data_IF_599232021162
#
_entry.id   IF_599232021162
#
_cell.length_a   1.000
_cell.length_b   1.000
_cell.length_c   1.000
_cell.angle_alpha   90.00
_cell.angle_beta   90.00
_cell.angle_gamma   90.00
#
_symmetry.space_group_name_H-M   'P 1'
#
loop_
_entity.id
_entity.type
_entity.pdbx_description
1 polymer ?
#
# COMPACT_ATOMS: atom_id res chain seq x y z
N UNK A 1 -77.36 47.75 15.23
CA UNK A 1 -77.48 47.44 13.62
C UNK A 1 -76.27 47.28 13.77
N UNK A 2 -75.49 46.02 13.38
CA UNK A 2 -74.01 45.30 12.60
C UNK A 2 -73.77 45.49 11.25
N UNK A 3 -72.68 45.92 11.15
CA UNK A 3 -72.12 45.96 10.00
C UNK A 3 -70.75 46.61 9.96
N UNK A 4 -69.50 45.13 8.96
CA UNK A 4 -68.49 44.86 9.16
C UNK A 4 -67.88 46.32 8.65
N UNK A 5 -66.26 46.08 8.82
CA UNK A 5 -65.27 46.55 8.42
C UNK A 5 -64.46 45.42 7.55
N UNK A 6 -64.02 45.59 6.22
CA UNK A 6 -63.59 44.97 5.84
C UNK A 6 -62.00 44.74 5.95
N UNK A 7 -61.48 43.46 5.82
CA UNK A 7 -60.16 42.69 6.07
C UNK A 7 -59.45 43.34 5.17
N UNK A 8 -58.33 43.66 5.98
CA UNK A 8 -57.17 44.19 4.51
C UNK A 8 -56.49 43.08 4.45
N UNK A 9 -56.57 42.80 3.15
CA UNK A 9 -55.32 42.26 2.35
C UNK A 9 -54.51 41.23 3.02
N UNK A 10 -54.93 40.32 1.88
CA UNK A 10 -54.63 38.95 2.43
C UNK A 10 -52.78 39.09 2.06
N UNK A 11 -51.65 38.76 2.41
CA UNK A 11 -50.33 38.65 2.21
C UNK A 11 -50.38 37.43 1.11
N UNK A 12 -50.30 37.95 0.04
CA UNK A 12 -50.25 36.84 -0.83
C UNK A 12 -48.58 36.10 -1.03
N UNK A 13 -48.58 34.98 0.04
CA UNK A 13 -47.87 34.49 0.01
C UNK A 13 -47.30 33.86 -1.70
N UNK A 14 -45.98 34.38 -1.59
CA UNK A 14 -46.07 33.98 -3.47
C UNK A 14 -45.67 32.26 -3.89
N UNK A 15 -46.36 32.03 -3.92
CA UNK A 15 -46.61 30.53 -4.44
C UNK A 15 -45.85 30.58 -5.68
N UNK A 16 -45.16 30.26 -5.38
CA UNK A 16 -43.73 29.92 -6.38
C UNK A 16 -44.91 28.91 -7.62
N UNK A 17 -45.39 29.12 -8.62
CA UNK A 17 -45.90 28.23 -9.80
C UNK A 17 -44.79 27.53 -10.74
N UNK A 18 -45.05 26.39 -9.82
CA UNK A 18 -44.21 25.15 -10.38
C UNK A 18 -44.03 24.93 -11.94
N UNK A 19 -45.36 25.34 -12.59
CA UNK A 19 -45.95 25.35 -13.66
C UNK A 19 -45.26 25.95 -14.52
N UNK A 20 -45.60 27.60 -14.47
CA UNK A 20 -44.85 28.56 -14.49
C UNK A 20 -43.15 28.24 -15.11
N UNK A 21 -42.50 27.80 -13.90
CA UNK A 21 -40.81 27.50 -13.86
C UNK A 21 -40.67 26.49 -15.28
N UNK A 22 -41.71 25.74 -15.11
CA UNK A 22 -41.58 24.13 -16.34
C UNK A 22 -41.57 24.74 -17.78
N UNK A 23 -42.63 26.01 -17.83
CA UNK A 23 -42.87 26.83 -18.94
C UNK A 23 -41.44 27.18 -19.28
N UNK A 24 -40.74 28.22 -18.60
CA UNK A 24 -40.08 29.01 -18.99
C UNK A 24 -38.61 27.95 -18.90
N UNK A 25 -38.61 26.98 -18.36
CA UNK A 25 -37.66 26.27 -19.02
C UNK A 25 -37.43 25.43 -20.34
N UNK A 26 -38.76 24.76 -20.55
CA UNK A 26 -39.34 24.66 -21.90
C UNK A 26 -39.09 25.28 -22.97
N UNK A 27 -39.19 26.71 -22.57
CA UNK A 27 -38.99 27.82 -24.02
C UNK A 27 -37.61 28.14 -23.95
N UNK A 28 -36.69 28.02 -22.52
CA UNK A 28 -35.30 27.86 -23.17
C UNK A 28 -34.61 26.70 -23.63
N UNK A 29 -35.38 25.87 -23.93
CA UNK A 29 -34.57 24.09 -24.29
C UNK A 29 -33.31 24.73 -24.99
N UNK A 30 -33.41 25.83 -26.01
CA UNK A 30 -32.23 25.74 -26.72
C UNK A 30 -30.79 26.75 -26.31
N UNK A 31 -31.19 27.52 -25.54
CA UNK A 31 -30.30 27.90 -24.38
C UNK A 31 -29.63 27.09 -23.82
N UNK A 32 -30.55 26.15 -22.89
CA UNK A 32 -30.18 24.77 -22.19
C UNK A 32 -28.96 23.76 -23.31
N UNK A 33 -29.34 23.49 -24.22
CA UNK A 33 -29.01 22.34 -25.26
C UNK A 33 -27.25 23.35 -25.48
N UNK A 34 -27.12 24.51 -25.96
CA UNK A 34 -26.31 25.20 -26.26
C UNK A 34 -25.21 24.95 -25.24
N UNK A 35 -25.33 25.45 -23.84
CA UNK A 35 -24.78 25.30 -22.78
C UNK A 35 -24.17 24.15 -22.50
N UNK A 36 -25.41 23.20 -22.83
CA UNK A 36 -24.78 21.60 -22.62
C UNK A 36 -23.96 21.38 -23.42
N UNK A 37 -24.30 21.37 -24.52
CA UNK A 37 -22.58 21.42 -25.66
C UNK A 37 -21.57 22.17 -25.50
N UNK A 38 -21.56 23.78 -24.79
CA UNK A 38 -20.69 24.15 -23.57
C UNK A 38 -19.87 23.10 -23.04
N UNK A 39 -19.97 22.60 -21.82
CA UNK A 39 -19.87 21.81 -21.00
C UNK A 39 -19.14 20.31 -21.86
N UNK A 40 -20.33 19.92 -22.81
CA UNK A 40 -20.08 18.64 -23.51
C UNK A 40 -18.21 18.89 -23.82
N UNK A 41 -18.23 19.82 -24.96
CA UNK A 41 -16.32 20.48 -25.03
C UNK A 41 -15.68 20.43 -24.28
N UNK A 42 -15.94 20.92 -23.34
CA UNK A 42 -14.88 21.59 -22.18
C UNK A 42 -14.51 20.32 -21.59
N UNK A 43 -15.64 19.11 -21.22
CA UNK A 43 -15.89 17.59 -20.71
C UNK A 43 -14.57 17.20 -21.99
N UNK A 44 -14.77 17.43 -23.03
CA UNK A 44 -14.23 16.77 -24.04
C UNK A 44 -12.40 17.45 -23.91
N UNK A 45 -12.10 18.62 -24.18
CA UNK A 45 -11.09 18.60 -23.91
C UNK A 45 -10.13 18.06 -22.24
N UNK A 46 -11.20 18.17 -21.41
CA UNK A 46 -10.48 18.05 -20.16
C UNK A 46 -10.31 16.63 -20.04
N UNK A 47 -11.48 15.75 -20.70
CA UNK A 47 -10.81 13.79 -20.80
C UNK A 47 -9.89 13.29 -21.41
N UNK A 48 -9.24 14.60 -23.13
CA UNK A 48 -8.10 14.25 -23.32
C UNK A 48 -7.18 14.71 -22.19
N UNK A 49 -7.39 15.67 -21.90
CA UNK A 49 -5.86 15.83 -21.37
C UNK A 49 -5.73 15.12 -20.01
N UNK A 50 -5.92 14.65 -19.45
CA UNK A 50 -5.77 13.52 -18.06
C UNK A 50 -4.98 12.27 -18.78
N UNK A 51 -3.74 11.74 -18.67
CA UNK A 51 -2.99 10.88 -19.20
C UNK A 51 -3.62 9.77 -19.18
N UNK A 52 -3.62 9.14 -20.10
CA UNK A 52 -4.15 7.38 -19.84
C UNK A 52 -3.23 6.65 -18.98
N UNK A 53 -3.82 6.17 -17.84
CA UNK A 53 -3.33 5.45 -16.89
C UNK A 53 -3.96 3.82 -17.09
N UNK A 54 -2.80 2.52 -16.71
CA UNK A 54 -2.79 1.51 -16.99
C UNK A 54 -3.12 0.54 -15.51
N UNK A 55 -3.98 -0.35 -15.45
CA UNK A 55 -3.82 -1.33 -13.51
C UNK A 55 -3.50 -2.30 -14.35
N UNK A 56 -2.73 -2.57 -13.48
CA UNK A 56 -2.54 -4.51 -13.47
C UNK A 56 -2.45 -4.94 -11.93
N UNK A 57 -3.50 -5.68 -11.41
CA UNK A 57 -3.96 -6.23 -10.66
C UNK A 57 -3.54 -7.85 -10.44
N UNK A 58 -2.55 -8.01 -9.11
CA UNK A 58 -2.67 -9.27 -8.86
C UNK A 58 -3.22 -10.24 -7.86
N UNK A 59 -3.96 -10.94 -7.88
CA UNK A 59 -4.48 -11.88 -6.62
C UNK A 59 -3.61 -12.75 -5.71
N UNK A 60 -3.21 -12.94 -4.50
CA UNK A 60 -2.51 -13.65 -3.77
C UNK A 60 -3.28 -14.10 -2.89
N UNK A 61 -3.03 -15.54 -2.17
CA UNK A 61 -3.73 -15.93 -1.31
C UNK A 61 -3.26 -15.97 -0.33
N UNK A 62 -3.32 -15.34 0.73
CA UNK A 62 -2.42 -15.57 1.76
C UNK A 62 -2.47 -16.83 2.43
N UNK A 63 -1.54 -17.32 2.49
CA UNK A 63 -1.43 -18.56 2.74
C UNK A 63 -1.53 -18.48 5.00
N UNK A 64 -2.75 -18.46 5.29
CA UNK A 64 -3.56 -18.74 6.76
C UNK A 64 -3.39 -20.06 7.26
N UNK A 65 -2.62 -20.43 8.59
CA UNK A 65 -2.82 -21.58 8.96
C UNK A 65 -4.14 -21.98 9.53
N UNK A 66 -4.95 -21.57 8.90
CA UNK A 66 -6.76 -21.52 9.13
C UNK A 66 -7.21 -22.41 8.60
N UNK A 67 -6.65 -23.90 8.61
CA UNK A 67 -7.15 -25.09 7.85
C UNK A 67 -6.53 -26.42 7.83
N UNK A 68 -6.24 -27.26 8.56
CA UNK A 68 -5.70 -28.40 8.50
C UNK A 68 -4.61 -28.57 9.93
N UNK A 69 -5.38 -29.43 10.89
CA UNK A 69 -4.51 -30.11 11.93
C UNK A 69 -3.44 -30.57 11.65
N UNK A 70 -2.14 -30.10 12.20
CA UNK A 70 -0.66 -30.72 12.41
C UNK A 70 -0.08 -30.55 13.28
N UNK A 71 -1.01 -30.06 14.63
CA UNK A 71 0.16 -30.20 16.11
C UNK A 71 -0.38 -32.10 16.40
N UNK A 72 -0.70 -32.57 15.95
CA UNK A 72 -1.06 -34.23 16.61
C UNK A 72 0.14 -34.78 16.35
N UNK A 73 1.12 -35.20 15.70
CA UNK A 73 2.26 -36.51 15.41
C UNK A 73 3.43 -35.37 15.88
N UNK A 74 3.84 -33.91 16.18
CA UNK A 74 4.72 -33.55 16.12
C UNK A 74 4.72 -33.10 17.38
N UNK A 75 3.41 -32.86 18.71
CA UNK A 75 3.53 -32.85 19.87
C UNK A 75 3.35 -33.81 20.77
N UNK A 76 2.65 -35.02 19.99
CA UNK A 76 3.16 -36.50 20.64
C UNK A 76 4.81 -36.61 20.86
N UNK A 77 5.91 -36.49 19.76
CA UNK A 77 6.91 -36.51 20.01
C UNK A 77 7.71 -36.05 20.73
N UNK A 78 6.86 -34.59 20.33
CA UNK A 78 7.96 -33.26 21.19
C UNK A 78 7.81 -33.76 22.85
N UNK A 79 6.47 -33.86 23.31
CA UNK A 79 5.68 -35.20 24.59
C UNK A 79 6.64 -35.93 25.52
N UNK A 80 6.87 -37.27 24.10
CA UNK A 80 7.47 -38.04 24.52
C UNK A 80 9.05 -37.94 24.98
N UNK A 81 9.52 -36.77 24.48
CA UNK A 81 10.68 -36.12 24.72
C UNK A 81 11.15 -34.96 25.97
N UNK A 82 9.63 -35.25 26.60
CA UNK A 82 9.76 -34.24 27.82
C UNK A 82 9.55 -32.63 27.40
N UNK A 83 9.21 -32.59 26.54
CA UNK A 83 9.04 -31.04 25.96
C UNK A 83 7.71 -30.53 25.38
N UNK A 84 7.49 -29.69 26.64
CA UNK A 84 6.28 -29.08 27.08
C UNK A 84 5.94 -28.10 25.67
N UNK A 85 5.29 -28.10 24.42
CA UNK A 85 4.93 -27.45 23.38
C UNK A 85 3.65 -26.54 23.74
N UNK A 86 3.15 -26.82 25.00
CA UNK A 86 1.90 -26.11 25.56
C UNK A 86 2.13 -25.02 26.28
N UNK A 87 2.74 -23.56 24.87
CA UNK A 87 3.00 -22.27 25.52
C UNK A 87 2.16 -21.53 25.14
N UNK A 88 1.13 -21.17 25.04
CA UNK A 88 -0.09 -19.74 24.40
C UNK A 88 0.18 -20.10 22.76
N UNK A 89 -1.47 -20.17 22.25
CA UNK A 89 -1.78 -20.10 21.14
C UNK A 89 -2.35 -18.58 21.16
N UNK A 90 -1.26 -17.67 20.64
CA UNK A 90 -1.74 -16.48 20.58
C UNK A 90 -1.20 -16.73 19.38
N UNK A 91 -2.35 -16.61 18.60
CA UNK A 91 -1.88 -16.15 17.04
C UNK A 91 -1.23 -14.53 16.84
N UNK A 92 0.56 -15.01 17.16
CA UNK A 92 1.48 -13.94 16.52
C UNK A 92 1.78 -13.81 15.66
N UNK A 93 0.55 -13.29 14.76
CA UNK A 93 0.28 -13.11 13.08
C UNK A 93 -0.03 -12.10 12.75
N UNK A 94 0.95 -11.10 12.15
CA UNK A 94 0.33 -10.02 11.32
C UNK A 94 -0.38 -10.48 10.55
N UNK A 95 -2.08 -9.67 10.88
CA UNK A 95 -3.10 -9.67 10.34
C UNK A 95 -3.31 -9.61 8.65
N UNK A 96 -3.72 -9.93 7.78
CA UNK A 96 -3.77 -9.50 6.25
C UNK A 96 -4.00 -7.62 6.30
N UNK A 97 -4.60 -7.46 7.68
CA UNK A 97 -5.05 -5.82 7.58
C UNK A 97 -3.91 -5.10 7.44
N UNK A 98 -2.67 -5.12 8.09
CA UNK A 98 -1.60 -4.14 8.04
C UNK A 98 -0.32 -4.00 6.93
N UNK A 99 -1.04 -5.48 5.62
CA UNK A 99 -0.38 -5.32 4.68
C UNK A 99 -0.23 -4.09 3.37
N UNK A 100 -1.60 -3.19 3.71
CA UNK A 100 -1.78 -1.94 2.98
C UNK A 100 -1.04 -0.86 3.48
N UNK A 101 -0.24 -0.76 4.63
CA UNK A 101 0.21 0.13 5.38
C UNK A 101 1.86 -0.04 5.15
N UNK A 102 2.27 -1.30 5.29
CA UNK A 102 3.47 -1.65 4.52
C UNK A 102 3.68 -1.59 3.31
N UNK A 103 2.82 -1.29 2.27
CA UNK A 103 3.26 -1.21 1.16
C UNK A 103 3.17 0.50 1.04
N UNK A 104 2.39 1.37 1.98
CA UNK A 104 2.64 2.48 2.05
C UNK A 104 3.86 3.24 2.73
N UNK A 105 4.28 2.26 2.99
CA UNK A 105 5.68 3.28 3.93
C UNK A 105 6.91 3.09 2.73
N UNK A 106 7.24 4.32 3.21
CA UNK A 106 9.14 5.06 2.94
C UNK A 106 9.94 3.77 2.93
N UNK A 107 10.55 3.14 3.22
CA UNK A 107 11.34 2.11 3.22
C UNK A 107 11.14 1.39 2.41
N UNK A 108 9.55 0.59 2.25
CA UNK A 108 9.16 -0.15 1.23
C UNK A 108 9.31 0.39 -0.12
N UNK A 109 8.68 1.06 -0.47
CA UNK A 109 8.59 2.33 -1.65
C UNK A 109 9.78 3.21 -2.28
N UNK A 110 10.88 3.13 -1.32
CA UNK A 110 12.33 3.19 -2.01
C UNK A 110 12.90 1.96 -2.45
N UNK A 111 12.73 0.96 -2.17
CA UNK A 111 13.22 -0.46 -2.54
C UNK A 111 12.73 -0.53 -4.16
N UNK A 112 11.95 0.53 -4.67
CA UNK A 112 11.52 0.51 -6.17
C UNK A 112 11.90 1.27 -7.26
N UNK A 113 12.85 2.09 -6.42
CA UNK A 113 13.54 3.19 -7.45
C UNK A 113 14.36 2.28 -8.52
N UNK A 114 15.19 1.26 -8.02
CA UNK A 114 16.75 0.84 -8.77
C UNK A 114 15.64 0.00 -10.03
N UNK A 115 14.84 -0.62 -9.34
CA UNK A 115 13.74 -1.69 -10.39
C UNK A 115 14.08 -1.18 -11.60
N UNK A 116 14.64 -1.98 -12.84
CA UNK A 116 14.56 -1.90 -13.95
C UNK A 116 13.60 -2.01 -14.73
N UNK A 117 12.82 -0.86 -15.57
CA UNK A 117 11.59 -1.07 -16.37
C UNK A 117 11.55 -0.55 -18.04
N UNK A 118 10.92 -1.33 -18.35
CA UNK A 118 11.38 -1.24 -20.28
C UNK A 118 9.97 -0.42 -20.54
N UNK A 119 10.03 0.87 -21.05
CA UNK A 119 8.54 1.16 -21.96
C UNK A 119 7.88 0.21 -23.11
N UNK A 120 6.58 0.44 -23.08
CA UNK A 120 6.29 -0.23 -24.25
C UNK A 120 6.89 0.34 -25.65
N UNK A 121 7.04 -0.60 -26.40
CA UNK A 121 7.74 0.11 -27.96
C UNK A 121 6.59 0.80 -28.74
N UNK A 122 6.91 2.08 -28.87
CA UNK A 122 5.76 2.59 -29.80
C UNK A 122 5.91 2.00 -31.56
N UNK A 123 6.84 1.25 -31.69
CA UNK A 123 6.74 0.09 -32.95
C UNK A 123 6.82 -0.80 -32.67
N UNK A 124 6.56 -1.83 -33.75
CA UNK A 124 6.73 -3.27 -33.10
C UNK A 124 8.23 -3.55 -33.28
N UNK A 125 9.08 -3.34 -33.60
CA UNK A 125 10.52 -3.76 -34.35
C UNK A 125 11.35 -2.94 -33.37
N UNK A 126 11.30 -1.79 -32.51
CA UNK A 126 12.14 -0.97 -31.54
C UNK A 126 12.00 -1.66 -30.36
N UNK A 127 13.30 -1.96 -29.90
CA UNK A 127 13.38 -2.35 -28.24
C UNK A 127 12.83 -1.06 -27.48
N UNK A 128 12.12 -1.66 -26.41
CA UNK A 128 11.44 -0.56 -25.90
C UNK A 128 13.12 0.02 -24.56
N UNK A 129 12.85 1.78 -24.42
CA UNK A 129 13.64 2.07 -23.62
C UNK A 129 13.30 1.75 -21.93
N UNK A 130 14.29 1.27 -22.07
CA UNK A 130 15.41 0.95 -20.38
C UNK A 130 15.67 2.13 -19.51
N UNK A 131 15.00 2.31 -18.37
CA UNK A 131 15.06 2.93 -17.17
C UNK A 131 14.87 2.28 -15.97
N UNK A 132 15.26 3.23 -14.82
CA UNK A 132 14.86 2.89 -13.50
C UNK A 132 13.55 3.18 -13.52
N UNK A 133 12.61 2.66 -12.42
CA UNK A 133 11.31 3.28 -11.83
C UNK A 133 11.79 5.12 -11.52
N UNK A 134 12.91 4.55 -10.70
CA UNK A 134 12.84 6.35 -10.20
C UNK A 134 12.81 7.25 -11.45
N UNK A 135 13.17 7.53 -12.39
CA UNK A 135 13.63 7.74 -13.25
C UNK A 135 12.03 7.97 -14.06
N UNK A 136 11.55 7.07 -14.75
CA UNK A 136 10.07 6.78 -15.31
C UNK A 136 9.01 7.50 -14.34
N UNK A 137 8.98 7.69 -13.27
CA UNK A 137 8.41 8.51 -12.32
C UNK A 137 8.47 9.84 -12.12
N UNK A 138 10.19 10.01 -11.88
CA UNK A 138 10.25 11.35 -11.66
C UNK A 138 10.14 12.44 -13.24
N UNK A 139 10.32 11.38 -14.09
CA UNK A 139 11.24 12.44 -15.91
C UNK A 139 9.99 11.86 -17.17
N UNK A 140 9.57 10.54 -16.74
CA UNK A 140 8.39 10.33 -17.96
C UNK A 140 6.87 10.87 -17.50
N UNK A 141 6.90 11.07 -16.12
CA UNK A 141 5.17 10.83 -16.32
C UNK A 141 4.42 12.35 -16.80
N UNK A 142 3.47 12.36 -17.69
CA UNK A 142 2.75 13.48 -17.80
C UNK A 142 2.18 13.96 -17.13
N UNK A 143 2.12 15.16 -17.14
CA UNK A 143 1.21 15.84 -16.05
C UNK A 143 -0.13 16.68 -16.73
N UNK A 144 -1.51 16.47 -16.22
CA UNK A 144 -2.03 17.60 -17.01
C UNK A 144 -2.00 18.91 -16.84
N UNK A 145 -2.45 19.68 -18.10
CA UNK A 145 -1.76 20.90 -18.20
C UNK A 145 -2.70 22.10 -16.92
N UNK A 146 -3.39 21.96 -16.43
CA UNK A 146 -4.74 22.59 -15.97
C UNK A 146 -4.14 22.24 -14.22
N UNK A 147 -3.26 21.76 -14.18
CA UNK A 147 -2.19 21.22 -12.72
C UNK A 147 -1.46 22.62 -12.70
N UNK A 148 -0.50 22.57 -13.77
CA UNK A 148 0.56 24.17 -13.95
C UNK A 148 -0.33 25.67 -13.60
N UNK A 149 -1.85 25.35 -13.89
CA UNK A 149 -2.62 27.24 -13.37
C UNK A 149 -3.53 27.20 -12.39
N UNK A 150 -3.37 26.06 -11.85
CA UNK A 150 -4.21 26.19 -10.71
C UNK A 150 -3.28 26.08 -9.42
N UNK A 151 -1.84 26.18 -9.41
CA UNK A 151 -1.27 26.10 -8.61
C UNK A 151 -0.75 27.37 -8.32
N UNK A 152 -1.61 28.41 -9.38
CA UNK A 152 -1.49 29.47 -9.09
C UNK A 152 -2.44 30.28 -8.82
N UNK A 153 -2.45 30.56 -7.27
CA UNK A 153 -3.64 31.53 -6.44
C UNK A 153 -3.03 33.02 -6.34
N UNK A 154 -3.38 33.90 -6.87
CA UNK A 154 -4.04 35.59 -7.07
C UNK A 154 -2.63 36.43 -6.17
N UNK A 155 -1.26 36.17 -6.26
CA UNK A 155 -0.29 36.90 -5.56
C UNK A 155 1.13 37.32 -5.94
N UNK A 156 1.52 36.63 -7.24
CA UNK A 156 2.27 36.53 -8.13
C UNK A 156 2.64 37.66 -9.30
N UNK A 157 3.20 38.89 -8.95
CA UNK A 157 4.14 39.64 -9.71
C UNK A 157 5.77 39.39 -9.06
N UNK A 158 5.92 38.75 -7.74
CA UNK A 158 7.22 38.45 -7.46
C UNK A 158 7.91 37.57 -7.52
N UNK A 159 7.83 36.37 -8.01
CA UNK A 159 7.74 35.07 -8.10
C UNK A 159 8.61 34.55 -9.64
N UNK A 160 7.96 35.57 -10.35
CA UNK A 160 8.39 35.10 -11.79
C UNK A 160 10.23 35.37 -12.27
N UNK A 161 10.48 36.31 -11.19
CA UNK A 161 12.14 36.88 -11.17
C UNK A 161 12.47 35.75 -10.33
N UNK A 162 12.11 34.55 -10.04
CA UNK A 162 13.35 33.59 -9.44
C UNK A 162 12.95 32.14 -9.87
N UNK A 163 12.50 32.16 -10.47
CA UNK A 163 12.48 30.65 -11.33
C UNK A 163 13.94 30.58 -12.36
N UNK A 164 14.82 31.24 -12.21
CA UNK A 164 16.20 31.22 -12.68
C UNK A 164 16.83 30.82 -11.98
N UNK A 165 17.26 30.34 -10.80
CA UNK A 165 18.19 30.26 -9.93
C UNK A 165 18.32 28.90 -9.25
N UNK A 166 19.43 28.54 -9.97
CA UNK A 166 20.49 27.05 -10.06
C UNK A 166 19.83 26.28 -8.75
N UNK A 167 18.75 25.09 -9.68
CA UNK A 167 18.81 23.72 -9.47
C UNK A 167 20.46 23.12 -10.01
N UNK A 168 21.31 23.46 -8.64
CA UNK A 168 22.42 22.44 -8.78
C UNK A 168 21.93 20.90 -9.24
N UNK A 169 22.43 20.12 -10.01
CA UNK A 169 22.19 18.99 -10.30
C UNK A 169 22.88 18.52 -8.98
N UNK A 170 22.29 18.73 -7.75
CA UNK A 170 22.07 17.48 -6.84
C UNK A 170 22.68 16.03 -7.41
N UNK A 171 24.05 15.79 -7.28
CA UNK A 171 23.84 14.21 -7.55
C UNK A 171 23.26 13.43 -6.40
N UNK A 172 22.46 12.50 -6.64
CA UNK A 172 22.05 11.72 -5.85
C UNK A 172 22.61 10.67 -5.62
N UNK A 173 22.56 10.30 -4.24
CA UNK A 173 22.95 9.42 -3.41
C UNK A 173 22.45 8.11 -3.95
N UNK A 174 23.10 7.04 -4.00
CA UNK A 174 22.78 5.84 -4.13
C UNK A 174 21.70 5.35 -3.08
N UNK A 175 20.57 4.49 -3.42
CA UNK A 175 19.87 4.40 -2.98
C UNK A 175 19.96 3.66 -1.68
N UNK A 176 20.76 2.86 -1.47
CA UNK A 176 21.35 2.25 -0.22
C UNK A 176 21.97 3.06 0.61
N UNK A 177 22.24 4.28 0.45
CA UNK A 177 22.99 5.14 1.41
C UNK A 177 22.18 6.43 1.83
N UNK A 178 21.01 6.41 1.50
CA UNK A 178 20.15 7.79 1.74
C UNK A 178 19.72 7.54 2.78
N UNK A 179 20.17 8.86 3.75
CA UNK A 179 19.68 8.68 4.94
C UNK A 179 17.48 9.39 4.83
N UNK A 180 17.48 7.71 5.60
CA UNK A 180 15.54 7.96 6.09
C UNK A 180 15.21 9.32 6.60
N UNK A 181 15.68 9.59 7.96
CA UNK A 181 15.48 10.63 8.69
C UNK A 181 15.45 12.23 7.32
N UNK A 182 16.80 12.21 6.86
CA UNK A 182 16.55 13.19 6.05
C UNK A 182 16.42 12.94 4.05
N UNK A 183 15.51 12.76 4.09
CA UNK A 183 15.23 12.18 2.89
C UNK A 183 15.08 13.36 1.51
N UNK A 184 16.12 13.04 0.44
CA UNK A 184 16.02 14.61 -0.39
C UNK A 184 14.69 14.62 -1.19
N UNK A 185 14.65 15.62 -1.59
CA UNK A 185 13.32 16.36 -2.57
C UNK A 185 12.94 15.62 -3.59
N UNK A 186 13.98 14.87 -4.05
CA UNK A 186 13.44 14.17 -5.13
C UNK A 186 12.95 12.46 -5.20
N UNK A 187 13.61 12.26 -4.13
CA UNK A 187 12.87 10.55 -3.71
C UNK A 187 11.73 10.90 -2.51
N UNK A 188 11.33 12.07 -1.99
CA UNK A 188 10.10 12.32 -1.28
C UNK A 188 9.09 12.47 -2.22
N UNK A 189 9.65 13.20 -3.49
CA UNK A 189 8.79 13.16 -4.76
C UNK A 189 8.49 12.00 -5.73
N UNK A 190 9.22 11.18 -5.47
CA UNK A 190 9.41 9.27 -5.86
C UNK A 190 8.22 8.80 -5.10
N UNK A 191 8.75 8.88 -3.69
CA UNK A 191 7.59 8.12 -2.96
C UNK A 191 6.24 8.25 -2.79
N UNK A 192 5.96 9.64 -2.51
CA UNK A 192 4.72 10.46 -2.83
C UNK A 192 3.95 10.15 -4.33
N UNK A 193 4.48 10.07 -5.06
CA UNK A 193 4.02 9.51 -6.24
C UNK A 193 3.80 7.97 -6.41
N UNK A 194 4.65 7.28 -5.90
CA UNK A 194 4.63 5.96 -6.30
C UNK A 194 3.58 5.14 -4.69
N UNK A 195 3.44 5.62 -3.77
CA UNK A 195 2.20 5.36 -2.80
C UNK A 195 0.80 5.45 -3.23
N UNK A 196 0.63 6.70 -4.29
CA UNK A 196 -0.66 7.07 -4.91
C UNK A 196 -1.03 5.91 -6.14
N UNK A 197 -0.07 5.21 -6.49
CA UNK A 197 0.16 4.61 -7.70
C UNK A 197 -0.34 2.91 -7.59
N UNK A 198 0.43 2.04 -5.93
CA UNK A 198 0.71 1.30 -5.59
C UNK A 198 -0.68 1.04 -4.50
N UNK A 199 -1.15 0.10 -4.88
CA UNK A 199 -2.54 -0.37 -3.49
C UNK A 199 -2.19 -1.82 -3.21
N UNK A 200 -2.80 -2.20 -1.93
CA UNK A 200 -2.98 -3.65 -1.72
C UNK A 200 -4.04 -3.62 -0.83
N UNK A 201 -5.08 -3.80 -1.04
CA UNK A 201 -6.29 -4.53 -0.87
C UNK A 201 -6.98 -6.27 -0.14
N UNK A 202 -7.36 -6.05 0.82
CA UNK A 202 -7.66 -7.39 0.88
C UNK A 202 -9.34 -7.42 1.13
N UNK A 203 -9.88 -8.14 -0.33
CA UNK A 203 -11.04 -8.50 -0.79
C UNK A 203 -11.38 -9.81 0.32
N UNK A 204 -12.03 -8.91 1.03
CA UNK A 204 -12.92 -9.61 2.67
C UNK A 204 -14.54 -10.32 2.24
N UNK A 205 -14.52 -10.72 0.87
CA UNK A 205 -15.55 -11.70 0.43
C UNK A 205 -14.38 -13.14 0.04
N UNK A 206 -13.24 -12.89 -0.44
CA UNK A 206 -12.51 -14.43 -1.02
C UNK A 206 -11.32 -14.60 -0.05
N UNK A 207 -10.81 -13.46 1.14
CA UNK A 207 -9.73 -13.63 1.82
C UNK A 207 -8.29 -13.37 1.19
N UNK A 208 -8.77 -12.65 -0.17
CA UNK A 208 -7.40 -13.03 -0.98
C UNK A 208 -6.66 -10.58 -1.11
N UNK A 209 -5.62 -11.19 -1.16
CA UNK A 209 -4.72 -9.62 -1.10
C UNK A 209 -4.94 -9.53 -2.81
N UNK A 210 -5.68 -8.24 -3.36
CA UNK A 210 -5.19 -7.49 -4.36
C UNK A 210 -4.42 -6.86 -4.62
N UNK A 211 -3.65 -6.77 -5.07
CA UNK A 211 -1.73 -5.78 -5.51
C UNK A 211 -2.64 -5.06 -6.68
N UNK A 212 -2.72 -4.12 -6.38
CA UNK A 212 -3.13 -3.21 -7.52
C UNK A 212 -1.77 -2.35 -8.08
N UNK A 213 -1.54 -2.14 -9.14
CA UNK A 213 -0.24 -1.03 -9.63
C UNK A 213 -1.02 -0.05 -10.68
N UNK A 214 -1.09 1.09 -10.73
CA UNK A 214 -1.38 2.09 -11.41
C UNK A 214 -0.32 2.59 -12.25
N UNK A 215 -0.15 2.69 -13.79
CA UNK A 215 0.83 3.37 -14.30
C UNK A 215 0.48 4.03 -15.73
N UNK A 216 1.38 4.66 -16.48
CA UNK A 216 1.03 5.59 -17.56
C UNK A 216 1.46 4.69 -19.04
N UNK A 217 2.28 3.60 -18.45
CA UNK A 217 2.55 2.49 -19.28
C UNK A 217 2.10 1.12 -19.29
N UNK A 218 1.63 0.30 -19.54
CA UNK A 218 0.96 -1.14 -19.84
C UNK A 218 2.16 -2.12 -19.30
N UNK A 219 2.82 -1.93 -19.82
CA UNK A 219 4.25 -3.00 -19.61
C UNK A 219 5.30 -2.94 -18.40
N UNK A 220 5.24 -1.08 -17.93
CA UNK A 220 5.48 -0.90 -16.57
C UNK A 220 4.63 -0.95 -15.30
N UNK A 221 3.47 -0.97 -15.70
CA UNK A 221 2.78 -1.30 -14.79
C UNK A 221 2.58 -2.95 -14.27
N UNK A 222 2.94 -3.65 -15.46
CA UNK A 222 2.81 -5.38 -15.30
C UNK A 222 4.27 -5.72 -14.35
N UNK A 223 5.36 -4.87 -14.53
CA UNK A 223 6.49 -5.29 -14.11
C UNK A 223 6.64 -4.61 -12.78
N UNK A 224 6.09 -3.55 -12.87
CA UNK A 224 6.11 -2.59 -11.33
C UNK A 224 5.07 -3.80 -10.52
N UNK A 225 3.97 -4.39 -10.82
CA UNK A 225 3.39 -5.46 -9.96
C UNK A 225 3.60 -6.71 -9.89
N UNK A 226 4.47 -7.28 -10.72
CA UNK A 226 5.18 -8.64 -10.30
C UNK A 226 6.12 -8.03 -8.74
N UNK A 227 7.04 -7.22 -9.48
CA UNK A 227 8.21 -6.38 -8.24
C UNK A 227 7.59 -6.29 -6.84
N UNK A 228 6.35 -5.78 -7.26
CA UNK A 228 5.09 -5.37 -5.70
C UNK A 228 4.96 -6.47 -5.01
N UNK A 229 4.23 -7.58 -5.62
CA UNK A 229 4.39 -9.13 -4.91
C UNK A 229 5.10 -9.87 -4.79
N UNK A 230 6.22 -9.73 -5.28
CA UNK A 230 7.72 -10.28 -5.01
C UNK A 230 8.48 -9.82 -3.95
N UNK A 231 8.08 -8.48 -3.65
CA UNK A 231 9.33 -7.97 -2.49
C UNK A 231 7.85 -8.00 -1.34
N UNK A 232 6.79 -8.04 -1.31
CA UNK A 232 5.58 -8.02 -0.40
C UNK A 232 5.87 -9.31 0.07
N UNK A 233 6.15 -11.06 -0.99
CA UNK A 233 5.97 -11.77 -0.40
C UNK A 233 7.23 -11.84 0.64
N UNK A 234 8.65 -11.24 0.09
CA UNK A 234 9.97 -11.23 0.92
C UNK A 234 9.56 -10.85 2.14
N UNK A 235 9.05 -9.64 2.43
CA UNK A 235 8.58 -8.44 3.42
C UNK A 235 7.73 -9.56 4.64
N UNK A 236 6.65 -9.89 4.23
CA UNK A 236 5.70 -11.24 4.73
C UNK A 236 6.65 -12.49 5.29
N UNK A 237 7.50 -12.97 4.72
CA UNK A 237 7.93 -14.54 5.23
C UNK A 237 9.15 -13.50 5.79
N UNK A 238 9.84 -12.64 5.97
CA UNK A 238 10.98 -12.27 6.73
C UNK A 238 10.15 -11.56 7.91
N UNK A 239 9.29 -10.95 8.01
CA UNK A 239 8.32 -10.54 9.31
C UNK A 239 7.85 -11.70 9.61
N UNK A 240 6.99 -12.79 9.40
CA UNK A 240 6.88 -14.28 9.55
C UNK A 240 7.96 -14.80 10.60
N UNK A 241 8.86 -14.77 9.61
CA UNK A 241 10.44 -16.03 10.62
C UNK A 241 11.30 -14.84 11.22
N UNK A 242 10.82 -13.87 11.24
CA UNK A 242 11.74 -12.41 12.18
C UNK A 242 12.12 -13.71 13.82
N UNK A 243 11.18 -13.48 14.29
CA UNK A 243 11.21 -14.14 15.63
C UNK A 243 11.79 -15.39 15.82
N UNK A 244 11.32 -16.44 15.06
CA UNK A 244 11.87 -18.02 14.88
C UNK A 244 13.38 -18.09 14.39
N UNK A 245 13.59 -16.70 13.60
CA UNK A 245 15.30 -16.21 13.05
C UNK A 245 15.94 -16.83 14.20
N UNK A 246 15.18 -15.80 14.62
CA UNK A 246 16.21 -15.28 15.93
C UNK A 246 16.48 -16.12 16.97
N UNK A 247 15.12 -17.12 17.53
CA UNK A 247 15.13 -18.30 18.30
C UNK A 247 16.33 -19.33 17.69
N UNK A 248 16.22 -19.64 16.16
CA UNK A 248 16.88 -20.81 16.23
C UNK A 248 18.60 -20.19 16.36
N UNK A 249 18.74 -19.09 15.92
CA UNK A 249 19.81 -18.49 15.92
C UNK A 249 20.66 -18.70 17.31
N UNK A 250 19.87 -18.33 18.31
CA UNK A 250 19.97 -18.89 20.16
C UNK A 250 20.03 -19.86 20.16
N UNK A 251 19.30 -20.77 19.90
CA UNK A 251 19.50 -22.44 19.83
C UNK A 251 20.70 -22.86 19.64
N UNK A 252 20.88 -22.66 18.35
CA UNK A 252 22.22 -23.26 17.38
C UNK A 252 23.51 -22.44 18.51
N UNK A 253 23.54 -21.52 18.81
CA UNK A 253 24.40 -20.71 19.95
C UNK A 253 24.63 -21.91 20.94
N UNK A 254 23.37 -21.73 21.61
CA UNK A 254 23.30 -22.36 23.28
C UNK A 254 23.67 -24.18 22.77
N UNK A 255 23.67 -24.55 21.43
CA UNK A 255 24.19 -26.25 21.20
C UNK A 255 25.11 -26.40 21.56
N UNK A 256 25.96 -25.36 20.53
CA UNK A 256 27.07 -25.15 20.29
C UNK A 256 27.86 -25.02 21.98
N UNK A 257 27.73 -24.14 22.74
CA UNK A 257 27.95 -24.05 24.22
C UNK A 257 28.06 -25.35 25.06
N UNK A 258 26.41 -26.09 24.67
CA UNK A 258 26.36 -27.34 25.29
C UNK A 258 27.57 -28.72 25.03
N UNK A 259 27.73 -28.10 24.04
CA UNK A 259 28.39 -29.61 23.22
C UNK A 259 30.19 -29.11 23.87
N UNK A 260 30.48 -27.85 23.73
CA UNK A 260 31.96 -27.46 23.93
C UNK A 260 32.26 -27.97 25.37
N UNK A 261 30.96 -27.48 26.40
CA UNK A 261 30.82 -28.17 28.00
C UNK A 261 31.05 -29.73 28.26
N UNK A 262 30.31 -30.21 27.14
CA UNK A 262 30.63 -32.03 27.20
C UNK A 262 31.56 -32.07 26.72
N UNK A 263 32.35 -31.64 25.53
CA UNK A 263 33.62 -32.61 25.81
C UNK A 263 34.73 -31.90 26.53
N UNK A 264 34.35 -30.24 27.16
CA UNK A 264 35.33 -30.15 27.90
C UNK A 264 35.13 -31.38 29.32
N UNK A 265 34.20 -31.69 29.98
CA UNK A 265 33.79 -32.60 30.80
C UNK A 265 33.96 -34.03 30.51
N UNK A 266 34.51 -34.40 29.44
CA UNK A 266 34.55 -35.70 28.93
C UNK A 266 36.17 -35.54 29.06
N UNK A 267 36.69 -34.53 28.47
CA UNK A 267 38.65 -34.49 28.68
C UNK A 267 38.78 -34.50 29.62
N UNK A 268 38.45 -34.07 30.74
CA UNK A 268 38.49 -34.14 32.39
C UNK A 268 38.48 -35.38 33.19
N UNK A 269 37.08 -36.42 32.43
CA UNK A 269 37.62 -37.45 32.79
C UNK A 269 38.39 -38.48 32.17
N UNK A 270 38.40 -38.34 31.25
CA UNK A 270 39.93 -38.97 30.26
C UNK A 270 41.24 -38.55 31.09
N UNK A 271 41.85 -37.41 31.27
CA UNK A 271 42.63 -37.19 32.15
C UNK A 271 42.88 -38.17 33.67
N UNK A 272 41.29 -37.74 34.47
CA UNK A 272 41.61 -38.30 35.32
C UNK A 272 41.86 -39.89 35.38
N UNK A 273 41.41 -40.60 34.43
CA UNK A 273 41.37 -42.17 34.11
C UNK A 273 42.74 -42.31 33.77
N UNK A 274 43.59 -41.19 33.03
CA UNK A 274 44.74 -41.99 32.21
C UNK A 274 45.89 -41.47 33.27
N UNK A 275 45.45 -40.81 34.33
CA UNK A 275 46.12 -40.40 35.59
C UNK A 275 46.71 -41.09 36.33
N UNK A 276 45.56 -42.45 36.54
CA UNK A 276 45.18 -42.96 37.75
C UNK A 276 45.13 -44.59 37.07
N UNK A 277 46.04 -44.86 36.14
CA UNK A 277 45.89 -46.19 36.26
C UNK A 277 45.51 -47.78 36.97
N UNK A 278 45.92 -47.55 38.08
CA UNK A 278 45.41 -48.37 39.37
C UNK A 278 44.49 -47.75 40.45
N UNK A 279 43.30 -48.03 40.36
CA UNK A 279 42.08 -47.84 41.27
C UNK A 279 42.40 -48.10 42.10
N UNK A 280 43.18 -47.96 43.67
CA UNK A 280 43.55 -48.89 44.93
C UNK A 280 42.80 -47.71 45.91
N UNK A 281 42.78 -46.80 45.86
CA UNK A 281 41.90 -45.52 46.64
C UNK A 281 39.90 -45.36 46.48
N UNK A 282 39.47 -45.50 47.40
CA UNK A 282 37.97 -45.66 47.05
C UNK A 282 37.68 -43.85 47.27
N UNK A 283 38.51 -43.16 47.28
CA UNK A 283 38.10 -41.28 47.23
C UNK A 283 38.12 -41.31 45.40
N UNK A 284 39.33 -41.95 45.19
CA UNK A 284 39.01 -41.44 43.91
C UNK A 284 38.20 -42.31 42.93
N UNK A 285 37.78 -43.62 43.21
CA UNK A 285 36.48 -44.09 42.47
C UNK A 285 35.34 -42.87 42.66
N UNK A 286 35.00 -42.48 43.92
CA UNK A 286 34.28 -41.35 44.22
C UNK A 286 34.37 -40.11 42.88
N UNK A 287 35.68 -39.67 42.99
CA UNK A 287 35.84 -38.79 41.97
C UNK A 287 35.66 -39.54 40.57
N UNK A 288 36.01 -40.21 39.96
CA UNK A 288 36.23 -40.72 38.66
C UNK A 288 34.20 -40.84 38.73
N UNK A 289 33.72 -41.64 39.65
CA UNK A 289 31.93 -41.38 39.37
C UNK A 289 31.10 -40.03 39.41
N UNK A 290 31.71 -38.87 40.47
CA UNK A 290 31.29 -37.34 40.13
C UNK A 290 31.41 -36.84 38.87
N UNK A 291 32.99 -36.87 38.03
CA UNK A 291 33.13 -36.39 36.48
C UNK A 291 32.30 -37.22 35.47
N UNK A 292 32.14 -38.83 35.85
CA UNK A 292 31.44 -39.52 35.16
C UNK A 292 29.83 -38.67 35.15
N UNK A 293 29.29 -38.56 36.03
CA UNK A 293 27.81 -38.19 36.74
C UNK A 293 28.11 -36.38 35.78
N UNK A 294 29.09 -35.66 36.02
CA UNK A 294 29.07 -34.79 35.29
C UNK A 294 29.43 -34.76 34.07
N UNK A 295 30.18 -35.53 33.12
CA UNK A 295 29.67 -36.02 31.99
C UNK A 295 28.28 -36.15 31.03
N UNK A 296 27.60 -36.99 32.25
CA UNK A 296 26.47 -37.14 31.39
C UNK A 296 25.47 -36.61 31.75
N UNK A 297 25.90 -35.33 32.58
CA UNK A 297 24.67 -34.39 33.09
C UNK A 297 24.81 -33.18 31.22
N UNK A 298 26.19 -33.00 31.26
CA UNK A 298 26.35 -32.36 30.08
C UNK A 298 26.01 -32.73 28.96
N UNK A 299 26.34 -34.01 28.42
CA UNK A 299 25.54 -35.04 27.32
C UNK A 299 23.78 -34.68 27.26
N UNK A 300 23.36 -34.94 28.37
CA UNK A 300 22.14 -35.12 28.55
C UNK A 300 21.19 -33.28 28.28
N UNK A 301 22.05 -32.35 28.86
CA UNK A 301 21.60 -30.73 27.97
C UNK A 301 21.94 -30.35 26.78
N UNK A 302 23.13 -31.07 26.34
CA UNK A 302 23.69 -31.08 24.88
C UNK A 302 22.77 -31.72 24.13
N UNK A 303 21.89 -33.18 24.40
CA UNK A 303 21.36 -33.60 23.33
C UNK A 303 20.10 -33.28 23.51
N UNK A 304 19.67 -32.40 25.21
CA UNK A 304 18.01 -31.28 25.15
C UNK A 304 18.00 -30.42 24.16
N UNK A 305 19.37 -29.60 24.35
CA UNK A 305 19.59 -28.53 23.51
C UNK A 305 19.63 -28.68 21.59
N UNK A 306 19.99 -29.72 21.19
CA UNK A 306 20.53 -30.52 20.01
C UNK A 306 18.62 -30.69 19.37
N UNK A 307 17.99 -31.50 20.24
CA UNK A 307 16.48 -31.63 20.26
C UNK A 307 15.28 -30.29 19.71
N UNK A 308 16.04 -29.09 20.66
CA UNK A 308 15.74 -28.07 19.96
C UNK A 308 15.65 -27.24 19.48
N UNK A 309 17.23 -27.31 19.22
CA UNK A 309 17.43 -26.55 17.21
C UNK A 309 16.59 -27.55 16.26
N UNK A 310 16.15 -28.48 16.18
CA UNK A 310 15.89 -29.75 15.17
C UNK A 310 14.33 -29.53 15.48
N UNK A 311 13.62 -28.65 16.34
CA UNK A 311 12.20 -28.69 16.80
C UNK A 311 11.87 -26.95 16.22
N UNK A 312 13.41 -26.01 16.47
CA UNK A 312 12.66 -24.53 15.86
C UNK A 312 13.24 -24.68 14.33
N UNK A 313 14.00 -25.75 13.97
CA UNK A 313 14.47 -25.40 12.34
C UNK A 313 12.73 -25.91 11.47
N UNK A 314 12.28 -26.80 12.20
CA UNK A 314 10.80 -27.41 11.85
C UNK A 314 10.58 -26.13 12.07
N UNK A 315 9.97 -25.17 12.96
CA UNK A 315 8.95 -24.19 13.06
C UNK A 315 9.16 -23.38 12.02
N UNK A 316 10.46 -22.85 11.70
CA UNK A 316 11.00 -22.11 10.79
C UNK A 316 10.39 -22.36 9.07
N UNK A 317 10.70 -23.81 8.68
CA UNK A 317 9.54 -24.29 7.64
C UNK A 317 8.90 -23.58 7.57
N UNK A 318 7.74 -24.61 8.51
CA UNK A 318 6.34 -24.15 9.01
C UNK A 318 5.86 -22.95 8.33
N UNK A 319 6.55 -21.74 9.05
CA UNK A 319 6.40 -20.46 9.23
C UNK A 319 7.12 -19.67 8.09
N UNK A 320 7.61 -20.15 7.47
CA UNK A 320 7.91 -19.90 5.76
C UNK A 320 7.14 -19.59 5.16
N UNK A 321 5.88 -18.71 4.81
CA UNK A 321 4.99 -18.65 3.92
C UNK A 321 5.16 -18.84 2.25
N UNK A 322 4.59 -19.92 1.61
CA UNK A 322 4.89 -19.17 0.09
C UNK A 322 3.40 -18.94 -0.11
N UNK A 323 3.53 -17.65 -0.25
CA UNK A 323 1.92 -16.78 -0.67
C UNK A 323 2.09 -17.31 -1.80
N UNK A 324 1.06 -18.13 -2.37
CA UNK A 324 0.76 -18.36 -3.47
C UNK A 324 0.10 -17.29 -4.45
N UNK A 325 0.59 -17.20 -5.32
CA UNK A 325 0.02 -16.14 -6.90
C UNK A 325 -0.72 -17.46 -7.80
N UNK A 326 -2.08 -16.66 -7.32
CA UNK A 326 -3.27 -17.48 -7.50
C UNK A 326 -3.46 -16.54 -8.99
N UNK A 327 -3.50 -15.31 -9.76
CA UNK A 327 -3.64 -14.76 -11.00
C UNK A 327 -1.81 -13.73 -11.00
N UNK A 328 -1.54 -14.03 -12.05
CA UNK A 328 -0.10 -13.57 -12.28
C UNK A 328 0.08 -11.98 -12.68
N UNK A 329 0.74 -11.17 -12.77
CA UNK A 329 0.88 -9.76 -13.07
C UNK A 329 0.62 -10.18 -15.16
N UNK A 330 -0.40 -9.34 -15.53
CA UNK A 330 -0.77 -9.65 -16.85
C UNK A 330 -0.92 -8.35 -17.36
N UNK A 331 0.22 -7.68 -18.74
CA UNK A 331 -0.44 -6.66 -19.42
C UNK A 331 -1.64 -6.33 -19.64
N UNK A 332 -1.76 -5.14 -18.71
CA UNK A 332 -3.47 -4.68 -19.42
C UNK A 332 -3.39 -4.46 -20.99
N UNK A 333 -4.08 -4.31 -21.60
CA UNK A 333 -4.68 -4.40 -22.50
C UNK A 333 -5.57 -2.71 -23.43
N UNK A 334 -5.77 -2.66 -22.06
CA UNK A 334 -6.98 -1.27 -22.05
C UNK A 334 -6.83 -0.36 -20.88
N UNK A 335 -7.01 1.02 -21.29
CA UNK A 335 -6.38 2.19 -20.45
C UNK A 335 -7.59 1.94 -19.11
N UNK A 336 -7.87 1.79 -18.03
CA UNK A 336 -9.01 1.93 -16.92
C UNK A 336 -8.97 3.34 -16.69
N UNK A 337 -8.07 4.13 -16.92
CA UNK A 337 -8.40 5.98 -16.81
C UNK A 337 -8.31 6.66 -17.86
N UNK A 338 -8.64 7.72 -17.99
CA UNK A 338 -9.78 8.32 -17.70
C UNK A 338 -11.09 7.96 -18.64
N UNK A 339 -12.25 7.35 -17.88
CA UNK A 339 -13.84 6.98 -18.85
C UNK A 339 -13.65 8.25 -19.37
N UNK A 340 -13.07 8.61 -20.35
CA UNK A 340 -13.45 9.82 -21.52
C UNK A 340 -15.16 9.94 -21.13
N UNK A 341 -15.78 8.65 -21.65
CA UNK A 341 -17.61 8.87 -22.35
C UNK A 341 -18.24 9.49 -20.97
N UNK A 342 -17.70 9.00 -19.29
CA UNK A 342 -18.52 9.67 -18.38
C UNK A 342 -17.95 10.86 -18.09
N UNK A 343 -16.57 11.48 -18.52
CA UNK A 343 -16.63 12.72 -18.33
C UNK A 343 -17.33 13.72 -18.79
N UNK A 344 -17.28 13.16 -20.46
CA UNK A 344 -18.12 14.04 -21.49
C UNK A 344 -19.58 13.92 -20.73
N UNK A 345 -20.22 12.86 -20.31
CA UNK A 345 -22.12 12.69 -20.30
C UNK A 345 -21.53 13.68 -18.66
N UNK A 346 -20.91 13.99 -17.66
CA UNK A 346 -20.99 14.47 -16.48
C UNK A 346 -20.81 15.91 -16.76
N UNK A 347 -19.85 16.52 -17.71
CA UNK A 347 -19.95 17.87 -18.14
C UNK A 347 -20.87 18.29 -19.11
N UNK A 348 -21.37 17.94 -19.66
CA UNK A 348 -22.64 18.03 -20.48
C UNK A 348 -24.15 18.54 -19.70
N UNK A 349 -24.09 17.37 -18.76
CA UNK A 349 -25.32 17.27 -17.57
C UNK A 349 -24.92 18.59 -16.81
N UNK A 350 -23.32 18.98 -16.42
CA UNK A 350 -23.44 20.36 -15.35
C UNK A 350 -23.50 21.52 -16.30
N UNK A 351 -23.22 21.40 -17.66
CA UNK A 351 -23.50 22.46 -18.59
C UNK A 351 -24.80 23.26 -18.70
N UNK A 352 -25.68 21.77 -18.52
CA UNK A 352 -27.04 21.88 -18.70
C UNK A 352 -27.97 22.40 -17.15
N UNK A 353 -27.39 21.68 -16.13
CA UNK A 353 -27.89 22.01 -15.08
C UNK A 353 -27.18 23.67 -14.82
N UNK A 354 -26.19 24.05 -15.33
CA UNK A 354 -26.19 25.51 -15.12
C UNK A 354 -27.04 26.22 -15.65
N UNK A 355 -27.22 26.07 -16.77
CA UNK A 355 -28.47 26.74 -17.47
C UNK A 355 -29.54 26.86 -17.61
N UNK A 356 -30.03 25.51 -16.70
CA UNK A 356 -31.37 25.56 -15.84
C UNK A 356 -31.30 26.58 -14.65
N UNK A 357 -30.30 26.53 -13.94
CA UNK A 357 -30.14 27.26 -13.14
C UNK A 357 -30.32 28.99 -13.09
N UNK A 358 -29.64 29.34 -14.34
CA UNK A 358 -29.50 30.89 -14.61
C UNK A 358 -30.94 31.03 -15.25
N UNK A 359 -31.78 30.16 -16.24
CA UNK A 359 -32.44 30.42 -16.54
C UNK A 359 -34.22 30.50 -15.94
N UNK A 360 -33.71 29.99 -14.26
CA UNK A 360 -34.69 30.03 -13.43
C UNK A 360 -34.14 31.44 -12.17
N UNK A 361 -32.86 31.56 -12.39
CA UNK A 361 -32.78 33.02 -11.42
C UNK A 361 -32.99 33.92 -12.31
N UNK A 362 -33.00 34.00 -13.56
CA UNK A 362 -33.32 35.20 -14.70
C UNK A 362 -34.64 35.05 -14.55
N UNK A 363 -35.59 34.26 -14.23
CA UNK A 363 -37.14 34.36 -14.34
C UNK A 363 -37.60 34.77 -12.95
N UNK A 364 -36.95 34.36 -11.68
CA UNK A 364 -37.15 35.03 -10.12
C UNK A 364 -37.09 36.60 -10.67
N UNK A 365 -35.54 36.63 -10.39
CA UNK A 365 -34.95 38.42 -10.60
C UNK A 365 -36.21 39.02 -11.41
N UNK A 366 -36.31 38.86 -12.84
CA UNK A 366 -37.49 39.29 -13.44
C UNK A 366 -38.90 39.77 -13.49
N UNK A 367 -39.40 39.06 -12.21
CA UNK A 367 -40.64 39.02 -12.09
C UNK A 367 -40.14 39.76 -10.35
N UNK A 368 -39.54 40.46 -9.94
CA UNK A 368 -39.00 41.74 -8.79
C UNK A 368 -39.60 43.22 -9.19
N UNK A 369 -40.33 43.66 -9.06
CA UNK A 369 -40.77 44.94 -9.75
C UNK A 369 -39.63 46.22 -9.59
N UNK A 370 -39.44 46.99 -10.44
CA UNK A 370 -38.60 48.32 -10.00
C UNK A 370 -39.35 49.45 -10.01
N UNK A 371 -39.78 49.27 -8.26
CA UNK A 371 -40.74 50.47 -7.97
C UNK A 371 -39.79 51.56 -7.38
N UNK A 372 -39.25 52.62 -8.34
CA UNK A 372 -38.05 53.57 -7.62
C UNK A 372 -38.02 54.19 -8.87
N UNK A 373 -38.81 55.76 -8.80
CA UNK A 373 -38.26 56.68 -9.06
C UNK A 373 -38.79 57.82 -10.66
N UNK A 374 -39.96 57.75 -10.79
CA UNK A 374 -40.75 59.43 -11.68
C UNK A 374 -40.97 59.85 -10.72
N UNK A 375 -40.70 60.79 -9.61
CA UNK A 375 -40.57 62.02 -9.24
C UNK A 375 -41.05 63.01 -10.37
N UNK A 376 -42.20 63.58 -11.26
CA UNK A 376 -42.64 64.28 -12.08
C UNK A 376 -43.17 65.68 -11.50
N UNK A 377 -42.10 66.69 -11.98
CA UNK A 377 -42.09 68.20 -11.45
C UNK A 377 -43.70 68.34 -12.49
N UNK A 378 -44.52 69.25 -11.52
CA UNK A 378 -44.71 70.28 -11.47
C UNK A 378 -46.13 70.81 -10.64
#
# INVERSE_FOLDING_TARGET
MTQERPVSGTDKEKEIDLLALLRTVWDARMRIVKYAAIGAVAGLVIGFSIPKTYVTTIKMAPESKTGGGTSGGMAGLAAMAGINLNAGGATEGITPEIFPDIVKSTPFLLEFAEIPVTLTPKKANTPGERMTLFEYVTEHQKKAWWKYITAFPGQAVGWVLSIGRDRQEERLPPVDSVDMFNLPGAYKGFVGALSGMLSVEEDKKSSMLAAEVTMQDPLVSAVVADSLVSKLQKYMTAYRTRKTRHDLEQNIRQNAEAQARYYEAEDRLAQAIDQNRTISSESLRVRIERLRNERNLAYNVWNQTASQVEVTKIKLQEETPIATVVEPAIVPDHAASPKKAMIFIAFAFLGGFLAVGIVVVKSLLADTPQDGGTASAE
#
